data_IF_624600838509
#
_entry.id   IF_624600838509
#
_cell.length_a   1.000
_cell.length_b   1.000
_cell.length_c   1.000
_cell.angle_alpha   90.00
_cell.angle_beta   90.00
_cell.angle_gamma   90.00
#
_symmetry.space_group_name_H-M   'P 1'
#
loop_
_entity.id
_entity.type
_entity.pdbx_description
1 polymer ?
#
# COMPACT_ATOMS: atom_id res chain seq x y z
N UNK A 1 -8.20 23.93 -0.92
CA UNK A 1 -7.58 22.54 -0.31
C UNK A 1 -7.73 21.73 -0.94
N UNK A 2 -6.57 21.89 -2.35
CA UNK A 2 -6.39 20.86 -2.93
C UNK A 2 -4.60 21.61 -2.49
N UNK A 3 -3.84 20.34 -2.72
CA UNK A 3 -2.63 20.18 -2.35
C UNK A 3 -2.16 20.19 -4.46
N UNK A 4 -0.67 20.56 -4.48
CA UNK A 4 -0.67 20.95 -5.57
C UNK A 4 0.58 20.01 -6.32
N UNK A 5 0.64 19.06 -5.57
CA UNK A 5 1.72 17.49 -6.17
C UNK A 5 1.39 16.89 -7.53
N UNK A 6 2.40 16.69 -8.25
CA UNK A 6 2.21 16.22 -9.33
C UNK A 6 1.99 14.80 -8.98
N UNK A 7 1.64 13.94 -7.98
CA UNK A 7 1.69 12.70 -7.49
C UNK A 7 0.70 12.01 -7.31
N UNK A 8 -0.66 13.09 -7.20
CA UNK A 8 -2.09 12.38 -6.61
C UNK A 8 -2.91 11.49 -6.88
N UNK A 9 -2.49 11.29 -8.17
CA UNK A 9 -3.08 9.93 -9.19
C UNK A 9 -2.40 8.65 -9.12
N UNK A 10 -0.98 8.60 -8.66
CA UNK A 10 -0.27 7.59 -8.87
C UNK A 10 -0.79 6.54 -8.45
N UNK A 11 -1.66 6.40 -7.57
CA UNK A 11 -2.65 5.59 -6.75
C UNK A 11 -4.00 5.66 -6.33
N UNK A 12 -4.24 6.81 -7.02
CA UNK A 12 -5.98 6.72 -7.03
C UNK A 12 -6.12 5.22 -7.10
N UNK A 13 -6.18 4.65 -7.41
CA UNK A 13 -7.11 3.21 -8.19
C UNK A 13 -6.30 2.52 -7.14
N UNK A 14 -5.26 2.87 -5.85
CA UNK A 14 -5.19 1.62 -4.77
C UNK A 14 -6.42 1.14 -3.83
N UNK A 15 -7.85 2.21 -3.96
CA UNK A 15 -8.53 1.74 -3.75
C UNK A 15 -9.70 0.83 -4.20
N UNK A 16 -9.51 0.21 -5.35
CA UNK A 16 -9.73 -0.61 -6.32
C UNK A 16 -9.57 -1.92 -5.85
N UNK A 17 -8.33 -1.95 -5.48
CA UNK A 17 -7.70 -3.35 -5.05
C UNK A 17 -7.80 -4.45 -3.91
N UNK A 18 -8.22 -5.52 -4.00
CA UNK A 18 -9.07 -6.33 -3.11
C UNK A 18 -7.67 -7.35 -2.51
N UNK A 19 -8.00 -7.89 -1.36
CA UNK A 19 -7.48 -9.04 -0.42
C UNK A 19 -7.49 -10.13 -1.14
N UNK A 20 -6.66 -10.67 -1.70
CA UNK A 20 -5.90 -12.39 -2.42
C UNK A 20 -5.51 -11.60 -3.81
N UNK A 21 -5.40 -10.52 -4.41
CA UNK A 21 -4.89 -10.00 -5.48
C UNK A 21 -3.64 -9.84 -5.09
N UNK A 22 -2.58 -10.00 -5.93
CA UNK A 22 -1.13 -9.61 -6.53
C UNK A 22 -0.48 -8.53 -6.83
N UNK A 23 0.73 -8.24 -5.91
CA UNK A 23 1.35 -7.21 -5.83
C UNK A 23 2.38 -7.39 -6.96
N UNK A 24 3.37 -7.04 -7.76
CA UNK A 24 4.58 -7.27 -8.23
C UNK A 24 5.38 -6.29 -8.50
N UNK A 25 6.89 -6.99 -8.08
CA UNK A 25 7.75 -6.35 -7.37
C UNK A 25 8.81 -6.82 -8.52
N UNK A 26 9.71 -5.73 -9.29
CA UNK A 26 10.58 -6.05 -9.88
C UNK A 26 11.87 -5.43 -9.60
N UNK A 27 12.91 -6.14 -9.31
CA UNK A 27 14.32 -5.95 -8.39
C UNK A 27 15.55 -6.29 -8.88
N UNK A 28 16.67 -6.04 -9.01
CA UNK A 28 17.58 -6.37 -9.83
C UNK A 28 17.26 -7.78 -11.10
N UNK A 29 16.33 -7.25 -11.67
CA UNK A 29 16.14 -8.63 -12.91
C UNK A 29 15.31 -9.72 -12.33
N UNK A 30 14.89 -10.08 -11.07
CA UNK A 30 14.41 -10.28 -10.16
C UNK A 30 12.51 -10.05 -10.17
N UNK A 31 11.76 -11.47 -9.89
CA UNK A 31 10.44 -10.62 -10.12
C UNK A 31 10.17 -11.14 -8.63
N UNK A 32 9.40 -10.36 -7.81
CA UNK A 32 8.75 -10.61 -6.50
C UNK A 32 7.81 -10.57 -6.70
N UNK A 33 6.39 -11.61 -6.23
CA UNK A 33 5.13 -12.09 -6.11
C UNK A 33 4.68 -11.46 -4.67
N UNK A 34 3.95 -10.45 -4.36
CA UNK A 34 3.19 -10.58 -3.00
C UNK A 34 1.41 -10.87 -3.34
N UNK A 35 1.01 -11.61 -2.25
CA UNK A 35 -0.67 -11.45 -2.14
C UNK A 35 -0.75 -10.73 -0.92
N UNK A 36 -1.64 -9.80 -1.66
CA UNK A 36 -2.51 -9.17 -0.86
C UNK A 36 -3.04 -9.62 0.51
N UNK A 37 -2.78 -9.27 1.59
CA UNK A 37 -3.73 -9.66 2.52
C UNK A 37 -4.24 -9.03 3.59
N UNK A 38 -4.00 -7.59 3.93
CA UNK A 38 -4.82 -6.28 4.35
C UNK A 38 -4.97 -5.42 3.59
N UNK A 39 -6.27 -4.15 3.83
CA UNK A 39 -7.03 -3.44 3.36
C UNK A 39 -7.66 -2.33 3.95
N UNK A 40 -7.00 -1.50 4.47
CA UNK A 40 -7.48 -0.48 5.98
C UNK A 40 -7.02 1.07 5.62
N UNK A 41 -8.12 1.48 6.25
CA UNK A 41 -8.43 3.35 6.18
C UNK A 41 -7.92 3.33 7.86
N UNK A 42 -6.92 4.49 7.77
CA UNK A 42 -6.56 5.12 8.91
C UNK A 42 -5.93 6.25 9.26
N UNK A 43 -5.99 6.96 10.47
CA UNK A 43 -5.81 8.59 10.47
C UNK A 43 -4.13 8.65 10.41
N UNK A 44 -3.88 9.77 9.53
CA UNK A 44 -2.18 10.01 9.52
C UNK A 44 -1.41 9.74 10.50
N UNK A 45 -2.04 9.83 11.68
CA UNK A 45 -1.38 9.97 13.36
C UNK A 45 -0.85 8.37 13.71
N UNK A 46 -1.61 7.43 13.26
CA UNK A 46 -1.97 5.93 13.45
C UNK A 46 -0.14 5.29 12.88
N UNK A 47 0.92 5.83 12.65
CA UNK A 47 2.25 5.00 12.39
C UNK A 47 2.59 3.64 12.43
N UNK A 48 1.83 2.87 13.44
CA UNK A 48 2.20 1.66 14.09
C UNK A 48 1.70 1.02 12.76
N UNK A 49 0.87 1.20 12.18
CA UNK A 49 0.42 0.31 10.72
C UNK A 49 1.63 0.01 10.03
N UNK A 50 2.66 0.93 10.19
CA UNK A 50 3.69 0.53 8.94
C UNK A 50 4.99 -0.56 9.69
N UNK A 51 4.95 -0.64 10.90
CA UNK A 51 5.66 -1.75 11.43
C UNK A 51 5.47 -2.63 10.80
N UNK A 52 6.42 -3.36 10.41
CA UNK A 52 6.97 -4.74 9.62
C UNK A 52 7.22 -5.73 10.64
N UNK A 53 6.58 -7.19 10.71
CA UNK A 53 7.41 -8.21 11.36
C UNK A 53 8.12 -8.76 11.06
N UNK A 54 9.11 -9.27 12.02
CA UNK A 54 11.03 -9.63 11.58
C UNK A 54 11.10 -11.14 11.04
N UNK A 55 9.51 -11.54 11.53
CA UNK A 55 9.54 -13.11 10.36
C UNK A 55 8.61 -13.02 9.12
N UNK A 56 8.35 -12.65 8.76
CA UNK A 56 7.49 -12.01 7.01
C UNK A 56 8.07 -11.11 6.68
N UNK A 57 8.05 -11.62 4.97
CA UNK A 57 8.96 -10.72 4.20
C UNK A 57 6.99 -9.80 3.52
N UNK A 58 7.09 -8.48 4.03
CA UNK A 58 5.86 -7.84 3.83
C UNK A 58 5.79 -6.88 3.24
N UNK A 59 5.14 -6.48 2.57
CA UNK A 59 4.94 -4.96 1.63
C UNK A 59 3.60 -4.20 1.86
N UNK A 60 4.37 -3.39 2.16
CA UNK A 60 2.70 -2.04 2.22
C UNK A 60 2.93 -1.20 1.36
N UNK A 61 1.74 -0.64 0.77
CA UNK A 61 1.58 0.48 0.03
C UNK A 61 0.61 1.24 0.82
N UNK A 62 0.81 2.84 0.76
CA UNK A 62 -0.16 3.71 1.30
C UNK A 62 0.01 4.87 0.33
N UNK A 63 -1.38 5.49 0.50
CA UNK A 63 -1.60 6.41 -0.07
C UNK A 63 -2.79 7.62 0.35
N UNK A 64 -2.80 8.63 0.35
CA UNK A 64 -4.03 9.35 0.83
C UNK A 64 -5.27 8.96 0.41
N UNK A 65 -6.68 8.80 1.14
CA UNK A 65 -7.76 9.16 1.23
C UNK A 65 -8.53 9.81 1.79
N UNK A 66 -10.02 10.58 1.23
CA UNK A 66 -10.24 10.08 -0.19
C UNK A 66 -9.11 10.74 -1.10
N UNK A 67 -9.20 10.24 -2.47
CA UNK A 67 -8.26 10.54 -3.61
C UNK A 67 -9.18 12.21 -3.82
N UNK A 68 -7.65 12.90 -3.77
CA UNK A 68 -7.86 14.39 -3.78
C UNK A 68 -7.91 14.96 -2.09
N UNK A 69 -7.57 14.61 -1.34
CA UNK A 69 -7.63 15.06 -0.22
C UNK A 69 -6.32 14.32 0.67
N UNK A 70 -6.49 14.51 2.31
CA UNK A 70 -5.43 13.77 2.91
C UNK A 70 -5.81 13.82 4.77
N UNK A 71 -7.29 13.51 4.30
CA UNK A 71 -7.68 12.99 6.09
C UNK A 71 -7.38 11.88 6.32
N UNK A 72 -7.15 11.01 5.62
CA UNK A 72 -6.73 9.37 6.12
C UNK A 72 -5.62 8.88 5.28
N UNK A 73 -4.94 7.72 5.64
CA UNK A 73 -4.45 6.57 4.95
C UNK A 73 -4.76 5.62 4.09
N UNK A 74 -5.01 5.23 2.95
CA UNK A 74 -5.13 3.92 2.45
C UNK A 74 -4.13 3.25 2.79
N UNK A 75 -3.75 2.39 3.45
CA UNK A 75 -2.85 1.25 3.87
C UNK A 75 -3.66 -0.06 3.25
N UNK A 76 -2.70 -0.65 2.43
CA UNK A 76 -2.68 -2.38 1.83
C UNK A 76 -1.44 -2.87 1.86
N UNK A 77 -1.93 -3.99 2.70
CA UNK A 77 -0.35 -5.06 2.98
C UNK A 77 -0.24 -6.28 2.20
N UNK A 78 0.63 -6.82 1.64
CA UNK A 78 0.58 -7.82 1.09
C UNK A 78 1.72 -8.64 1.61
N UNK A 79 2.16 -10.08 1.81
CA UNK A 79 2.61 -10.88 2.37
C UNK A 79 3.74 -11.57 0.72
N UNK A 80 5.12 -11.77 0.63
CA UNK A 80 5.79 -12.52 0.08
C UNK A 80 5.10 -14.16 -0.48
N UNK A 81 4.43 -14.27 -2.06
CA UNK A 81 3.95 -15.71 -1.83
C UNK A 81 5.64 -16.32 -2.67
N UNK A 82 6.03 -17.71 -1.56
CA UNK A 82 7.25 -18.09 -1.41
C UNK A 82 8.52 -17.65 -2.60
N UNK A 83 8.91 -17.64 -2.67
CA UNK A 83 10.69 -17.72 -3.43
C UNK A 83 11.15 -19.03 -4.44
#
# INVERSE_FOLDING_TARGET
FWDDGQYKEIFALLSEVQVGEEIEVYYNQQKFIYEITEKKEVMPSEVDVLSQPTDQKQITLMTCTPVGTNLKRLIVKGNLMDE
#
